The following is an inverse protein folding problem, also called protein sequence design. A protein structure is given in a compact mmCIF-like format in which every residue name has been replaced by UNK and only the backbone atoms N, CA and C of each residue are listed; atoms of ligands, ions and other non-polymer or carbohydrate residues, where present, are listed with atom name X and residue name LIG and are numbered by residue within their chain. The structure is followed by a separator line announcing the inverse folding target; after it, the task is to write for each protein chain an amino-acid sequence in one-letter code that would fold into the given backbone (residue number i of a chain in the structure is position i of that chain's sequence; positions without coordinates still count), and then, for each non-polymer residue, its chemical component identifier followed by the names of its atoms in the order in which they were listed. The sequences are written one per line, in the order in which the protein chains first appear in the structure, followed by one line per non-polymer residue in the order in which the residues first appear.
data_IF_250356842779
#
_entry.id   IF_250356842779
#
_cell.length_a   1.000
_cell.length_b   1.000
_cell.length_c   1.000
_cell.angle_alpha   90.00
_cell.angle_beta   90.00
_cell.angle_gamma   90.00
#
_symmetry.space_group_name_H-M   'P 1'
#
loop_
_entity.id
_entity.type
_entity.pdbx_description
1 polymer ?
#
# COMPACT_ATOMS: atom_id res chain seq x y z
N UNK A 1 -2.08 -12.98 -9.15
CA UNK A 1 -1.86 -11.63 -8.82
C UNK A 1 -0.68 -10.78 -8.82
N UNK A 2 -1.31 -9.52 -9.14
CA UNK A 2 -0.34 -8.21 -9.45
C UNK A 2 1.18 -8.05 -9.02
N UNK A 3 2.48 -8.12 -9.32
CA UNK A 3 3.28 -7.27 -8.81
C UNK A 3 3.45 -5.87 -8.87
N UNK A 4 4.64 -5.08 -8.64
CA UNK A 4 5.39 -3.74 -8.78
C UNK A 4 5.33 -3.42 -10.26
N UNK A 5 5.82 -4.86 -10.70
CA UNK A 5 6.34 -4.84 -12.10
C UNK A 5 4.98 -4.05 -13.05
N UNK A 6 3.99 -4.55 -12.64
CA UNK A 6 2.99 -4.37 -13.68
C UNK A 6 2.18 -2.73 -13.53
N UNK A 7 2.82 -2.56 -12.02
CA UNK A 7 1.75 -1.21 -12.15
C UNK A 7 1.57 -0.28 -12.81
N UNK A 8 2.87 -0.04 -13.90
CA UNK A 8 3.16 0.94 -14.95
C UNK A 8 1.91 0.83 -16.00
N UNK A 9 1.92 -0.45 -16.38
CA UNK A 9 0.60 -0.87 -17.20
C UNK A 9 -0.61 -0.79 -16.54
N UNK A 10 -0.63 -0.76 -14.99
CA UNK A 10 -1.93 -0.62 -14.76
C UNK A 10 -2.16 0.67 -14.40
N UNK A 11 -1.49 2.06 -14.39
CA UNK A 11 -1.49 3.04 -14.74
C UNK A 11 -1.98 3.79 -15.95
N UNK A 12 -1.07 3.36 -17.23
CA UNK A 12 -1.50 3.55 -18.37
C UNK A 12 -2.91 3.29 -19.07
N UNK A 13 -3.46 1.99 -18.27
CA UNK A 13 -4.76 1.22 -18.58
C UNK A 13 -5.76 1.84 -17.51
N UNK A 14 -6.01 2.64 -16.32
CA UNK A 14 -6.41 3.29 -15.66
C UNK A 14 -6.63 4.67 -16.60
N UNK A 15 -5.68 5.79 -16.88
CA UNK A 15 -5.91 6.70 -17.66
C UNK A 15 -6.68 6.40 -19.02
N UNK A 16 -6.42 5.54 -19.44
CA UNK A 16 -7.01 5.02 -21.07
C UNK A 16 -8.58 4.92 -21.21
N UNK A 17 -8.53 3.93 -19.87
CA UNK A 17 -9.96 3.96 -19.32
C UNK A 17 -10.98 5.18 -18.78
N UNK A 18 -10.17 6.08 -18.01
CA UNK A 18 -10.98 7.98 -17.71
C UNK A 18 -10.99 8.14 -19.06
N UNK A 19 -9.87 8.14 -19.96
CA UNK A 19 -10.22 9.19 -21.18
C UNK A 19 -11.52 8.35 -22.33
N UNK A 20 -11.82 7.20 -22.31
CA UNK A 20 -12.85 6.49 -22.68
C UNK A 20 -14.32 6.57 -22.07
N UNK A 21 -14.03 7.12 -20.70
CA UNK A 21 -15.66 7.14 -20.13
C UNK A 21 -15.89 8.49 -20.56
N UNK A 22 -17.41 8.74 -20.66
CA UNK A 22 -17.52 9.93 -21.04
C UNK A 22 -18.28 10.52 -19.94
N UNK A 23 -18.64 9.57 -18.80
CA UNK A 23 -18.96 10.86 -17.52
C UNK A 23 -17.45 11.29 -16.74
N UNK A 24 -16.12 11.16 -17.28
CA UNK A 24 -15.03 11.64 -16.50
C UNK A 24 -14.40 12.68 -17.80
N UNK A 25 -14.02 13.96 -17.07
CA UNK A 25 -13.34 14.69 -18.20
C UNK A 25 -12.15 14.92 -17.40
N UNK A 26 -11.40 14.14 -17.80
CA UNK A 26 -9.60 13.70 -17.09
C UNK A 26 -8.94 15.24 -16.80
N UNK A 27 -9.27 15.84 -17.46
CA UNK A 27 -8.59 17.31 -17.32
C UNK A 27 -9.47 17.99 -16.52
N UNK A 28 -10.96 18.07 -15.94
CA UNK A 28 -10.88 19.13 -14.98
C UNK A 28 -11.58 18.23 -13.79
N UNK A 29 -12.14 17.10 -14.08
CA UNK A 29 -12.59 16.34 -12.43
C UNK A 29 -11.39 15.97 -11.65
N UNK A 30 -11.30 16.48 -10.25
CA UNK A 30 -10.31 16.04 -9.16
C UNK A 30 -10.31 14.23 -8.71
N UNK A 31 -9.36 13.65 -9.28
CA UNK A 31 -9.07 11.95 -9.06
C UNK A 31 -8.49 12.06 -7.92
N UNK A 32 -9.10 10.89 -7.02
CA UNK A 32 -8.40 10.12 -5.72
C UNK A 32 -7.59 9.35 -6.43
N UNK A 33 -6.47 8.84 -6.72
CA UNK A 33 -6.05 7.53 -6.88
C UNK A 33 -5.43 6.32 -6.15
N UNK A 34 -5.72 5.83 -5.32
CA UNK A 34 -5.15 4.48 -3.91
C UNK A 34 -3.94 3.77 -5.05
N UNK A 35 -2.79 3.76 -4.13
CA UNK A 35 -1.80 2.87 -5.05
C UNK A 35 -1.49 1.75 -3.77
N UNK A 36 -1.67 0.41 -3.76
CA UNK A 36 -1.37 -0.60 -2.87
C UNK A 36 -0.58 -1.82 -3.47
N UNK A 37 0.55 -1.80 -3.41
CA UNK A 37 1.08 -2.92 -3.93
C UNK A 37 2.54 -3.75 -3.46
N UNK A 38 3.10 -4.64 -3.71
CA UNK A 38 4.10 -5.22 -2.84
C UNK A 38 4.06 -5.79 -2.31
N UNK A 39 2.84 -6.85 -1.40
CA UNK A 39 2.39 -7.78 -0.72
C UNK A 39 3.09 -9.26 -1.94
N UNK A 40 2.90 -9.15 -2.82
CA UNK A 40 3.14 -10.07 -4.34
C UNK A 40 4.51 -10.20 -4.11
N UNK A 41 5.27 -9.27 -4.09
CA UNK A 41 6.63 -8.76 -4.60
C UNK A 41 7.55 -9.73 -3.51
N UNK A 42 6.92 -9.07 -2.17
CA UNK A 42 7.53 -9.78 -0.84
C UNK A 42 7.33 -11.53 -0.85
N UNK A 43 6.00 -11.53 -1.18
CA UNK A 43 5.70 -13.29 -1.32
C UNK A 43 6.88 -14.19 -2.14
N UNK A 44 6.63 -13.37 -3.55
CA UNK A 44 8.60 -14.10 -4.30
C UNK A 44 9.32 -13.95 -3.52
N UNK A 45 9.37 -12.51 -3.04
CA UNK A 45 11.13 -13.01 -2.68
C UNK A 45 11.27 -13.80 -1.62
N UNK A 46 9.96 -15.16 -1.19
CA UNK A 46 10.47 -15.84 -0.46
C UNK A 46 11.55 -16.73 -0.50
N UNK A 47 11.18 -17.02 -2.05
CA UNK A 47 12.17 -18.01 -2.76
C UNK A 47 13.68 -17.56 -2.85
N UNK A 48 13.47 -16.54 -3.19
CA UNK A 48 15.18 -15.93 -3.32
C UNK A 48 14.89 -14.28 -2.86
N UNK A 49 15.11 -13.46 -1.91
CA UNK A 49 15.36 -12.03 -1.84
C UNK A 49 15.87 -11.11 -2.96
N UNK A 50 17.04 -11.66 -3.44
CA UNK A 50 18.29 -11.09 -4.10
C UNK A 50 17.59 -11.00 -5.53
N UNK A 51 16.32 -11.50 -6.08
CA UNK A 51 15.61 -10.97 -7.19
C UNK A 51 14.50 -9.98 -7.32
N UNK A 52 14.14 -9.25 -5.58
CA UNK A 52 13.25 -8.74 -5.17
C UNK A 52 13.85 -7.43 -4.82
N UNK A 53 14.93 -6.82 -5.21
CA UNK A 53 15.91 -5.44 -4.49
C UNK A 53 14.82 -4.17 -4.56
N UNK A 54 15.07 -3.52 -3.47
CA UNK A 54 14.45 -2.39 -2.62
C UNK A 54 14.33 -1.47 -4.17
N UNK A 55 15.52 -1.45 -5.00
CA UNK A 55 15.74 -0.60 -5.84
C UNK A 55 15.30 -0.93 -6.66
N UNK A 56 14.73 -2.15 -7.42
CA UNK A 56 13.63 -2.32 -8.28
C UNK A 56 12.13 -2.14 -7.84
N UNK A 57 11.93 -2.58 -6.52
CA UNK A 57 10.43 -1.82 -6.40
C UNK A 57 10.23 -0.51 -6.58
N UNK A 58 11.27 0.19 -5.72
CA UNK A 58 11.14 1.69 -6.31
C UNK A 58 11.08 2.64 -7.48
N UNK A 59 11.70 1.91 -8.55
CA UNK A 59 11.92 1.84 -9.70
C UNK A 59 10.28 1.53 -10.84
N UNK A 60 9.76 0.57 -10.14
CA UNK A 60 8.54 0.12 -10.68
C UNK A 60 7.73 0.96 -10.09
N UNK A 61 7.40 1.59 -9.19
CA UNK A 61 6.50 2.22 -8.13
C UNK A 61 6.73 3.71 -8.95
N UNK A 62 7.70 4.43 -9.06
CA UNK A 62 8.10 5.64 -9.59
C UNK A 62 7.65 5.78 -11.27
N UNK A 63 8.09 4.60 -11.77
CA UNK A 63 7.45 4.60 -13.72
C UNK A 63 5.82 4.56 -13.47
N UNK A 64 5.58 3.47 -12.76
CA UNK A 64 3.90 4.19 -12.22
C UNK A 64 3.46 5.68 -12.11
N UNK A 65 3.82 6.14 -10.94
CA UNK A 65 3.57 7.66 -10.54
C UNK A 65 3.51 8.50 -11.96
N UNK A 66 5.16 8.11 -12.50
CA UNK A 66 5.56 9.24 -13.50
C UNK A 66 4.16 9.55 -14.91
N UNK A 67 3.92 7.78 -14.87
CA UNK A 67 2.77 7.93 -15.88
C UNK A 67 1.32 8.56 -15.32
N UNK A 68 1.18 8.71 -14.07
CA UNK A 68 -0.04 8.84 -13.57
C UNK A 68 -0.05 10.84 -13.64
N UNK A 69 1.00 11.40 -13.08
CA UNK A 69 2.14 12.84 -13.10
C UNK A 69 1.80 13.08 -14.63
N UNK A 70 1.78 12.37 -15.40
CA UNK A 70 2.05 13.18 -16.98
C UNK A 70 0.33 12.88 -17.10
N UNK A 71 -0.26 11.83 -17.34
CA UNK A 71 -1.30 11.47 -17.87
C UNK A 71 -3.01 11.70 -17.03
N UNK A 72 -2.88 12.54 -16.07
CA UNK A 72 -3.98 12.32 -14.61
C UNK A 72 -3.53 13.70 -14.20
N UNK A 73 -3.90 14.87 -14.56
CA UNK A 73 -4.12 16.19 -14.06
C UNK A 73 -5.14 16.36 -13.02
N UNK A 74 -4.97 16.86 -12.17
CA UNK A 74 -5.58 17.23 -10.71
C UNK A 74 -5.93 15.78 -10.16
N UNK A 75 -5.01 15.46 -9.90
CA UNK A 75 -4.92 13.98 -8.90
C UNK A 75 -4.28 14.22 -7.70
N UNK A 76 -4.34 13.95 -7.12
CA UNK A 76 -4.17 13.14 -5.07
C UNK A 76 -4.00 11.75 -5.46
N UNK A 77 -2.37 11.45 -5.21
CA UNK A 77 -2.18 10.02 -5.14
C UNK A 77 -2.32 9.60 -3.49
N UNK A 78 -2.75 8.19 -2.86
CA UNK A 78 -2.45 7.76 -1.65
C UNK A 78 -1.59 7.02 -2.42
N UNK A 79 -0.04 6.67 -1.88
CA UNK A 79 1.13 5.52 -1.73
C UNK A 79 0.85 4.81 -0.54
N UNK A 80 0.07 3.88 -0.50
CA UNK A 80 0.26 3.07 0.70
C UNK A 80 1.26 2.59 0.97
N UNK A 81 1.56 2.41 2.27
CA UNK A 81 3.01 1.39 2.40
C UNK A 81 2.74 0.14 2.24
N UNK A 82 3.82 -0.72 1.90
CA UNK A 82 4.07 -2.30 1.69
C UNK A 82 3.55 -3.02 3.30
N UNK A 83 2.63 -3.75 3.02
CA UNK A 83 2.63 -4.81 4.18
C UNK A 83 3.86 -5.31 4.69
N UNK A 84 4.16 -5.23 5.89
CA UNK A 84 5.21 -6.31 6.53
C UNK A 84 4.37 -7.57 6.71
N UNK A 85 4.38 -8.12 5.46
CA UNK A 85 3.54 -9.96 6.19
C UNK A 85 4.69 -10.72 6.75
N UNK A 86 5.86 -10.47 7.48
CA UNK A 86 6.55 -11.92 8.22
C UNK A 86 5.79 -12.61 9.07
N UNK A 87 5.26 -11.43 9.62
CA UNK A 87 4.85 -11.74 10.81
C UNK A 87 3.60 -12.61 11.30
N UNK A 88 2.82 -12.44 10.01
CA UNK A 88 1.77 -13.71 9.28
C UNK A 88 2.07 -14.73 9.22
N UNK A 89 3.40 -14.87 8.36
CA UNK A 89 4.26 -15.88 7.67
C UNK A 89 4.48 -17.21 8.65
N UNK A 90 4.41 -16.58 10.00
CA UNK A 90 4.48 -17.09 11.76
C UNK A 90 3.94 -18.01 12.01
N UNK A 91 2.10 -17.17 11.55
CA UNK A 91 1.08 -17.68 12.18
C UNK A 91 0.30 -18.63 11.27
N UNK A 92 0.36 -18.21 10.23
CA UNK A 92 -0.25 -19.51 9.20
C UNK A 92 0.09 -20.49 9.47
N UNK A 93 1.30 -21.56 9.33
CA UNK A 93 1.02 -22.79 9.84
C UNK A 93 0.22 -23.59 11.09
N UNK A 94 0.08 -22.41 12.05
CA UNK A 94 -0.77 -22.67 13.27
C UNK A 94 -2.17 -22.80 12.96
N UNK A 95 -2.66 -22.16 12.06
CA UNK A 95 -3.86 -21.97 11.64
C UNK A 95 -4.52 -22.88 10.90
N UNK A 96 -5.80 -23.70 11.64
CA UNK A 96 -6.21 -24.73 10.17
C UNK A 96 -6.41 -23.93 8.95
N UNK A 97 -7.44 -22.97 9.41
CA UNK A 97 -7.97 -22.10 7.82
C UNK A 97 -6.51 -21.62 6.85
N UNK A 98 -5.62 -21.76 7.26
CA UNK A 98 -4.89 -21.22 6.07
C UNK A 98 -4.10 -22.89 4.91
N UNK A 99 -4.31 -23.51 6.00
CA UNK A 99 -3.76 -24.98 5.59
C UNK A 99 -3.97 -24.95 3.76
N UNK A 100 -5.20 -24.79 3.40
CA UNK A 100 -4.95 -24.64 1.60
C UNK A 100 -4.23 -23.80 0.68
N UNK A 101 -4.15 -22.58 1.96
CA UNK A 101 -3.57 -21.35 0.75
C UNK A 101 -2.25 -21.85 0.93
N UNK A 102 -1.54 -22.52 1.92
CA UNK A 102 -0.26 -22.97 2.09
C UNK A 102 -0.19 -24.46 1.32
N UNK A 103 -0.92 -25.14 1.13
CA UNK A 103 -0.94 -25.90 -0.39
C UNK A 103 -0.63 -25.96 -1.38
N UNK A 104 -1.57 -24.66 -1.77
CA UNK A 104 -1.20 -23.83 -3.25
C UNK A 104 -0.19 -22.88 -3.06
N UNK A 105 0.67 -22.91 -2.06
CA UNK A 105 2.00 -21.85 -1.82
C UNK A 105 1.45 -20.70 -2.72
N UNK A 106 0.52 -19.59 -2.33
CA UNK A 106 -0.11 -18.41 -1.90
C UNK A 106 1.23 -17.95 -1.86
N UNK A 107 2.34 -17.73 -0.73
CA UNK A 107 3.49 -17.15 -0.88
C UNK A 107 4.90 -18.58 -0.79
N UNK A 108 5.66 -18.26 -1.80
CA UNK A 108 6.32 -19.91 -1.79
C UNK A 108 7.49 -19.84 -0.51
N UNK A 109 7.46 -19.86 0.79
CA UNK A 109 8.41 -19.76 1.43
C UNK A 109 9.04 -21.14 1.97
N UNK A 110 10.51 -21.00 2.17
CA UNK A 110 11.13 -22.55 2.93
C UNK A 110 10.57 -22.67 3.98
N UNK A 111 10.36 -23.84 4.39
CA UNK A 111 9.47 -24.44 5.32
C UNK A 111 10.83 -23.95 6.50
N UNK A 112 10.07 -23.01 7.72
CA UNK A 112 11.28 -22.47 9.11
C UNK A 112 11.58 -21.56 8.62
N UNK A 113 11.48 -21.09 7.47
CA UNK A 113 11.33 -19.46 7.55
C UNK A 113 11.00 -18.89 8.58
N UNK A 114 11.77 -17.42 9.35
CA UNK A 114 10.77 -16.93 10.39
C UNK A 114 10.90 -15.20 9.69
N UNK A 115 10.94 -15.24 8.82
CA UNK A 115 10.28 -14.37 8.34
C UNK A 115 11.50 -13.01 8.06
N UNK A 116 12.58 -12.85 8.66
CA UNK A 116 13.05 -11.85 9.49
C UNK A 116 13.82 -11.38 7.82
N UNK A 117 14.18 -11.54 7.21
CA UNK A 117 14.71 -11.10 5.72
C UNK A 117 13.45 -10.55 5.05
N UNK A 118 12.41 -11.28 4.97
CA UNK A 118 10.98 -10.55 4.79
C UNK A 118 10.40 -9.57 5.16
N UNK A 119 10.57 -9.58 6.59
CA UNK A 119 10.58 -8.04 7.54
C UNK A 119 11.71 -6.88 6.69
N UNK A 120 12.94 -7.42 7.04
CA UNK A 120 14.27 -6.47 6.62
C UNK A 120 13.70 -6.01 5.06
N UNK A 121 13.44 -6.67 4.15
CA UNK A 121 13.22 -6.01 2.90
C UNK A 121 11.68 -5.44 2.61
N UNK A 122 10.95 -5.81 3.14
CA UNK A 122 9.45 -4.62 3.70
C UNK A 122 9.66 -3.31 4.51
N UNK A 123 10.72 -3.26 5.18
CA UNK A 123 11.15 -2.03 5.93
C UNK A 123 12.23 -1.44 4.84
N UNK A 124 12.78 -1.72 3.96
CA UNK A 124 13.59 -1.48 2.74
C UNK A 124 12.83 -0.79 1.73
N UNK A 125 11.67 -1.74 1.03
CA UNK A 125 10.64 -1.35 0.17
C UNK A 125 9.74 0.04 0.91
N UNK A 126 9.21 0.12 2.13
CA UNK A 126 9.08 1.40 2.52
C UNK A 126 10.14 2.47 2.60
N UNK A 127 10.86 2.53 3.58
CA UNK A 127 12.15 3.25 3.51
C UNK A 127 12.23 4.21 1.55
N UNK A 128 12.37 3.09 0.84
CA UNK A 128 12.52 3.43 -0.27
C UNK A 128 11.57 4.36 -1.13
N UNK A 129 10.31 3.77 -0.84
CA UNK A 129 8.96 5.10 -1.09
C UNK A 129 8.94 6.21 -0.23
N UNK A 130 9.35 5.85 0.78
CA UNK A 130 9.67 7.48 1.86
C UNK A 130 10.23 8.65 1.23
N UNK A 131 11.60 8.16 0.89
CA UNK A 131 12.45 8.78 0.60
C UNK A 131 12.00 9.19 -1.06
N UNK A 132 11.43 8.61 -1.97
CA UNK A 132 11.14 8.86 -3.15
C UNK A 132 10.35 9.96 -3.19
N UNK A 133 9.36 10.04 -1.97
CA UNK A 133 8.21 10.64 -2.12
C UNK A 133 8.62 12.35 -1.48
N UNK A 134 10.01 12.07 -0.23
CA UNK A 134 10.62 13.02 0.07
C UNK A 134 11.78 13.50 -0.38
N UNK A 135 12.01 13.47 -1.86
CA UNK A 135 12.58 14.08 -2.69
C UNK A 135 11.77 15.68 -3.50
N UNK A 136 10.35 15.14 -3.70
CA UNK A 136 9.49 16.54 -3.46
C UNK A 136 8.96 16.18 -5.12
N UNK A 137 9.53 15.56 -6.03
CA UNK A 137 9.39 14.84 -7.14
C UNK A 137 7.91 15.47 -7.70
N UNK A 138 7.04 14.93 -7.23
CA UNK A 138 5.80 14.80 -7.41
C UNK A 138 4.93 16.20 -6.84
N UNK A 139 5.31 17.25 -6.27
CA UNK A 139 4.84 17.94 -5.40
C UNK A 139 5.19 19.53 -6.21
N UNK A 140 5.66 19.40 -8.07
CA UNK A 140 5.68 20.30 -8.36
C UNK A 140 4.83 20.99 -9.36
N UNK A 141 4.04 20.29 -9.18
CA UNK A 141 2.53 20.75 -9.90
C UNK A 141 1.42 21.43 -8.71
N UNK A 142 0.73 22.27 -9.19
CA UNK A 142 -0.15 22.87 -8.17
C UNK A 142 -1.62 21.97 -7.97
N UNK A 143 -2.10 20.77 -9.44
CA UNK A 143 -2.93 19.99 -9.41
C UNK A 143 -2.51 18.35 -9.46
N UNK A 144 -1.29 18.45 -9.10
CA UNK A 144 -0.65 16.88 -8.83
C UNK A 144 -0.21 16.13 -7.41
N UNK A 145 -0.03 15.65 -6.63
CA UNK A 145 0.56 15.55 -5.79
C UNK A 145 0.50 13.82 -5.23
N UNK A 146 1.50 13.14 -4.67
CA UNK A 146 1.68 12.07 -3.93
C UNK A 146 1.61 12.07 -2.50
N UNK A 147 1.15 11.55 -1.89
CA UNK A 147 1.04 11.15 -0.30
C UNK A 147 1.39 10.03 -0.09
N UNK A 148 2.11 9.88 0.77
CA UNK A 148 2.23 8.04 1.81
C UNK A 148 1.35 8.44 2.73
N UNK A 149 0.84 7.45 2.54
CA UNK A 149 -0.33 6.14 3.71
C UNK A 149 0.22 5.68 4.62
N UNK A 150 1.00 5.68 5.63
CA UNK A 150 1.94 4.60 6.70
C UNK A 150 1.52 3.91 7.30
N UNK A 151 -0.08 3.58 7.63
CA UNK A 151 -0.97 2.58 8.09
C UNK A 151 -1.18 1.33 8.02
N UNK A 152 -0.29 1.17 6.50
CA UNK A 152 -0.24 -0.67 6.68
C UNK A 152 1.24 -1.15 6.72
N UNK A 153 1.60 -0.43 6.99
CA UNK A 153 3.55 -0.90 7.16
C UNK A 153 3.50 -2.12 8.09
N UNK A 154 2.30 -2.02 8.98
CA UNK A 154 2.28 -3.51 9.88
C UNK A 154 1.62 -4.02 9.93
N UNK A 155 1.06 -5.30 9.68
CA UNK A 155 -0.15 -6.45 10.37
C UNK A 155 -0.69 -5.71 11.50
N UNK A 156 -1.76 -5.98 11.66
CA UNK A 156 -2.77 -5.51 13.16
C UNK A 156 -2.22 -6.83 14.19
N UNK A 157 -2.44 -5.92 15.21
CA UNK A 157 -2.48 -7.50 16.48
C UNK A 157 -3.10 -7.65 17.60
N UNK A 158 -3.10 -8.74 18.25
CA UNK A 158 -3.97 -8.60 19.46
C UNK A 158 -2.77 -7.92 20.29
N UNK A 159 -4.15 -8.31 21.90
CA UNK A 159 -3.87 -7.41 22.97
C UNK A 159 -2.36 -7.96 23.42
N UNK A 160 -2.20 -9.45 22.97
CA UNK A 160 -0.98 -10.51 23.19
C UNK A 160 0.20 -9.95 22.50
N UNK A 161 0.00 -9.38 21.22
CA UNK A 161 0.99 -9.16 20.38
C UNK A 161 0.93 -9.88 18.86
N UNK A 162 0.42 -11.43 19.16
CA UNK A 162 -0.04 -11.48 17.37
C UNK A 162 -0.42 -10.90 16.51
N UNK A 163 -0.38 -11.50 15.54
CA UNK A 163 -1.44 -11.14 14.10
C UNK A 163 -2.70 -11.33 14.74
N UNK A 164 -3.63 -10.31 14.45
CA UNK A 164 -5.02 -10.36 14.35
C UNK A 164 -5.54 -11.00 13.43
N UNK A 165 -5.97 -12.36 13.31
CA UNK A 165 -6.36 -13.40 12.08
C UNK A 165 -7.60 -12.83 11.73
N UNK A 166 -8.73 -12.23 12.60
CA UNK A 166 -9.67 -11.37 12.14
C UNK A 166 -9.88 -10.65 11.19
N UNK A 167 -8.87 -9.93 10.90
CA UNK A 167 -8.33 -9.07 9.73
C UNK A 167 -8.48 -9.92 8.61
N UNK A 168 -8.41 -10.95 8.50
CA UNK A 168 -7.96 -11.72 7.44
C UNK A 168 -8.94 -12.63 7.07
N UNK A 169 -8.76 -13.01 5.80
CA UNK A 169 -9.61 -14.44 4.78
C UNK A 169 -8.75 -15.37 5.43
N UNK A 170 -9.96 -16.75 5.38
CA UNK A 170 -9.90 -18.31 5.66
C UNK A 170 -8.11 -18.07 5.09
N UNK A 171 -7.80 -17.71 3.86
CA UNK A 171 -6.47 -17.73 3.39
C UNK A 171 -4.78 -17.17 3.93
N UNK A 172 -5.98 -16.12 5.21
CA UNK A 172 -4.57 -16.03 6.04
C UNK A 172 -3.67 -14.99 5.52
N UNK A 173 -3.86 -14.01 4.32
CA UNK A 173 -3.58 -13.52 3.32
C UNK A 173 -4.12 -12.23 3.04
N UNK A 174 -5.27 -12.54 2.18
CA UNK A 174 -6.23 -11.33 2.23
C UNK A 174 -6.87 -10.98 2.92
N UNK A 175 -7.41 -9.30 3.12
CA UNK A 175 -7.84 -9.04 4.00
C UNK A 175 -9.20 -9.68 3.97
N UNK A 176 -10.03 -9.71 5.41
CA UNK A 176 -11.15 -9.75 5.58
C UNK A 176 -12.26 -8.36 5.29
N UNK A 177 -13.71 -8.95 5.38
CA UNK A 177 -14.83 -7.81 5.39
C UNK A 177 -14.11 -6.57 6.53
N UNK A 178 -13.74 -7.07 7.75
CA UNK A 178 -12.89 -6.57 8.87
C UNK A 178 -11.40 -5.74 8.32
N UNK A 179 -10.93 -6.34 8.02
CA UNK A 179 -9.79 -5.77 7.48
C UNK A 179 -9.51 -4.82 6.23
N UNK A 180 -10.62 -4.49 5.48
CA UNK A 180 -11.04 -3.67 4.32
C UNK A 180 -11.56 -2.52 5.03
N UNK A 181 -12.59 -2.92 5.99
CA UNK A 181 -13.40 -1.57 6.44
C UNK A 181 -12.44 -0.62 7.91
N UNK A 182 -11.42 -1.59 8.11
CA UNK A 182 -10.18 -0.80 8.98
C UNK A 182 -9.27 0.10 7.88
N UNK A 183 -8.98 -0.39 6.64
CA UNK A 183 -8.23 0.11 6.28
C UNK A 183 -8.71 1.00 5.41
N UNK A 184 -10.04 1.16 5.01
CA UNK A 184 -10.98 2.33 4.61
C UNK A 184 -10.64 3.39 4.99
N UNK A 185 -11.56 3.19 7.25
CA UNK A 185 -11.16 3.96 8.18
C UNK A 185 -9.52 4.73 8.25
N UNK A 186 -8.78 3.87 8.19
CA UNK A 186 -7.34 4.12 8.40
C UNK A 186 -6.91 5.29 7.93
N UNK A 187 -7.39 5.04 5.99
CA UNK A 187 -7.03 5.59 5.17
C UNK A 187 -7.41 7.07 5.05
N UNK A 188 -9.39 6.97 5.45
CA UNK A 188 -9.38 8.43 5.56
C UNK A 188 -9.08 9.63 6.28
N UNK A 189 -9.20 8.73 7.81
CA UNK A 189 -8.16 9.21 8.43
C UNK A 189 -7.06 9.57 8.68
N UNK A 190 -5.91 9.06 7.73
CA UNK A 190 -4.47 9.47 7.55
C UNK A 190 -4.90 10.66 6.53
N UNK A 191 -5.83 10.68 5.47
CA UNK A 191 -5.65 11.53 4.81
C UNK A 191 -5.92 13.14 5.25
N UNK A 192 -6.65 13.13 6.54
CA UNK A 192 -6.95 14.41 7.08
C UNK A 192 -6.11 14.85 7.77
N UNK A 193 -4.67 14.04 8.14
CA UNK A 193 -3.94 13.93 8.90
C UNK A 193 -3.09 14.72 8.39
N UNK A 194 -1.86 16.34 9.07
CA UNK A 194 -0.51 16.25 8.22
C UNK A 194 0.43 15.47 8.29
N UNK A 195 1.79 15.92 7.54
CA UNK A 195 2.79 14.35 7.06
C UNK A 195 3.23 14.09 8.12
N UNK A 196 3.21 15.13 9.33
CA UNK A 196 4.38 14.73 10.85
C UNK A 196 3.30 13.97 11.84
N UNK A 197 1.84 13.86 11.57
CA UNK A 197 0.26 13.29 12.61
C UNK A 197 0.15 12.07 11.47
N UNK A 198 0.47 11.54 10.86
CA UNK A 198 0.07 10.76 10.28
C UNK A 198 0.07 9.33 10.80
N UNK A 199 -0.64 8.34 11.05
CA UNK A 199 -0.72 7.26 11.83
C UNK A 199 0.20 5.75 11.21
N UNK A 200 0.45 5.20 12.36
CA UNK A 200 1.42 4.31 11.31
C UNK A 200 0.56 2.83 11.50
N UNK A 201 -0.86 2.73 12.80
CA UNK A 201 -1.25 1.53 13.26
C UNK A 201 -2.46 0.82 12.03
N UNK A 202 -2.24 0.19 12.12
CA UNK A 202 -3.15 -0.91 11.25
C UNK A 202 -5.13 -1.68 11.92
N UNK A 203 -5.00 -0.73 13.05
CA UNK A 203 -5.77 -1.12 14.20
C UNK A 203 -6.62 0.67 14.87
N UNK A 204 -6.36 1.34 14.25
CA UNK A 204 -7.15 2.59 14.85
C UNK A 204 -7.20 3.94 13.82
N UNK A 205 -8.16 4.46 13.92
CA UNK A 205 -9.10 4.79 15.06
C UNK A 205 -10.53 3.29 14.05
N UNK A 206 -11.43 3.35 15.04
CA UNK A 206 -12.40 2.34 14.40
C UNK A 206 -13.77 3.38 13.64
N UNK A 207 -13.58 4.97 13.67
CA UNK A 207 -14.68 5.52 13.28
C UNK A 207 -14.07 6.67 12.58
N UNK A 208 -14.88 6.92 11.36
CA UNK A 208 -14.34 8.22 10.35
C UNK A 208 -14.16 9.58 11.33
N UNK A 209 -12.81 10.43 11.10
CA UNK A 209 -12.61 11.75 11.68
C UNK A 209 -13.89 11.88 10.94
N UNK A 210 -14.10 13.55 11.01
CA UNK A 210 -14.89 14.74 10.64
C UNK A 210 -14.07 15.37 10.38
N UNK A 211 -14.08 15.84 8.71
CA UNK A 211 -12.88 16.75 8.33
C UNK A 211 -12.91 18.50 9.27
N UNK A 212 -11.97 18.57 9.89
CA UNK A 212 -11.90 20.05 10.33
C UNK A 212 -11.80 21.24 9.35
N UNK A 213 -10.97 20.64 8.46
CA UNK A 213 -10.78 21.84 6.98
C UNK A 213 -11.41 21.82 5.96
N UNK A 214 -11.41 22.65 5.14
CA UNK A 214 -11.88 22.12 3.62
C UNK A 214 -11.38 21.53 2.02
N UNK A 215 -10.01 20.98 3.20
CA UNK A 215 -9.30 20.48 1.95
C UNK A 215 -8.19 19.58 2.63
N UNK A 216 -7.85 18.33 1.79
CA UNK A 216 -7.18 17.47 2.27
C UNK A 216 -5.51 17.73 2.53
N UNK A 217 -4.83 17.78 3.24
CA UNK A 217 -3.19 17.72 3.67
C UNK A 217 -2.38 17.56 2.43
N UNK A 218 -2.04 17.96 2.24
CA UNK A 218 -0.58 17.53 1.22
C UNK A 218 0.20 18.27 1.52
N UNK A 219 1.47 17.79 0.78
CA UNK A 219 2.94 18.70 1.07
C UNK A 219 3.03 20.08 -0.11
N UNK A 220 1.57 19.99 -1.25
CA UNK A 220 1.56 21.08 -2.10
C UNK A 220 0.81 22.31 -0.88
N UNK A 221 0.11 22.12 -0.39
CA UNK A 221 -0.83 23.12 0.72
C UNK A 221 -0.53 22.69 2.00
N UNK A 222 0.64 22.46 2.73
CA UNK A 222 0.94 22.68 4.03
C UNK A 222 2.71 22.68 3.76
N UNK A 223 2.89 23.55 3.75
CA UNK A 223 4.66 23.79 4.17
C UNK A 223 4.74 24.79 5.23
#
# INVERSE_FOLDING_TARGET
MLCSSQMKLQAELLIKRMKADPKINIDEDWKMVTLLTGGNDICRACANVSLYPASMFRANIEAALDVLQEGSPRTIVNLLEVFDISNLMKVMPLQPSCQEAMKIKLCPCPPGSDGSELSALSKEYQRALVNLINTGKYNRKPDFTVVIQPFLGNVPTTETGEPDMSFFTPDCFHLSTKGHSAAGVSLWNTMLRRKSKKHRAFNHPEQPMCPTTRYIPTQVNYS
#
